data_IF_617057038066
#
_entry.id   IF_617057038066
#
_cell.length_a   1.000
_cell.length_b   1.000
_cell.length_c   1.000
_cell.angle_alpha   90.00
_cell.angle_beta   90.00
_cell.angle_gamma   90.00
#
_symmetry.space_group_name_H-M   'P 1'
#
loop_
_entity.id
_entity.type
_entity.pdbx_description
1 polymer ?
#
# COMPACT_ATOMS: atom_id res chain seq x y z
N UNK A 1 -18.28 16.31 -25.85
CA UNK A 1 -17.80 15.99 -24.27
C UNK A 1 -19.22 15.28 -23.70
N UNK A 2 -20.34 15.93 -23.71
CA UNK A 2 -21.10 15.77 -22.78
C UNK A 2 -22.40 14.35 -22.57
N UNK A 3 -21.83 13.41 -24.10
CA UNK A 3 -22.14 11.91 -23.92
C UNK A 3 -21.62 10.74 -23.15
N UNK A 4 -19.70 11.43 -23.19
CA UNK A 4 -18.83 10.90 -22.65
C UNK A 4 -18.94 11.23 -21.28
N UNK A 5 -19.32 11.88 -20.60
CA UNK A 5 -19.70 12.41 -19.41
C UNK A 5 -20.94 11.50 -19.11
N UNK A 6 -22.16 11.30 -19.47
CA UNK A 6 -23.32 10.74 -19.06
C UNK A 6 -23.06 8.96 -19.27
N UNK A 7 -22.10 8.28 -19.81
CA UNK A 7 -21.97 7.29 -20.25
C UNK A 7 -21.29 6.83 -19.02
N UNK A 8 -20.32 7.64 -18.70
CA UNK A 8 -18.72 7.39 -17.72
C UNK A 8 -20.25 7.70 -16.17
N UNK A 9 -20.86 8.36 -16.10
CA UNK A 9 -22.02 8.37 -14.76
C UNK A 9 -22.64 7.07 -14.90
N UNK A 10 -23.50 6.69 -16.10
CA UNK A 10 -24.27 5.14 -16.30
C UNK A 10 -23.64 4.35 -15.99
N UNK A 11 -22.28 4.11 -16.06
CA UNK A 11 -21.46 2.73 -16.15
C UNK A 11 -20.88 2.94 -14.65
N UNK A 12 -20.19 4.25 -13.89
CA UNK A 12 -20.17 4.06 -12.47
C UNK A 12 -21.51 3.87 -11.64
N UNK A 13 -22.64 4.13 -12.26
CA UNK A 13 -24.19 3.59 -11.53
C UNK A 13 -24.38 1.95 -11.47
N UNK A 14 -24.27 1.69 -12.50
CA UNK A 14 -24.29 0.06 -12.93
C UNK A 14 -22.78 -0.89 -12.20
N UNK A 15 -21.94 -0.24 -12.63
CA UNK A 15 -20.65 -0.66 -12.18
C UNK A 15 -20.34 -0.81 -10.59
N UNK A 16 -19.87 -2.01 -10.01
CA UNK A 16 -20.16 -1.92 -8.28
C UNK A 16 -19.03 -1.21 -8.13
N UNK A 17 -18.23 -0.30 -7.05
CA UNK A 17 -17.31 0.45 -6.27
C UNK A 17 -16.52 -0.98 -6.07
N UNK A 18 -16.90 -1.84 -5.55
CA UNK A 18 -15.94 -3.36 -5.18
C UNK A 18 -15.41 -3.66 -6.07
N UNK A 19 -15.87 -3.86 -7.52
CA UNK A 19 -15.38 -4.50 -8.93
C UNK A 19 -14.11 -3.53 -9.28
N UNK A 20 -14.60 -2.09 -9.30
CA UNK A 20 -13.67 -1.03 -9.63
C UNK A 20 -12.61 -1.05 -8.78
N UNK A 21 -12.69 -1.00 -7.21
CA UNK A 21 -11.47 -1.26 -6.37
C UNK A 21 -10.62 -2.56 -6.63
N UNK A 22 -11.26 -3.47 -7.09
CA UNK A 22 -10.32 -4.27 -6.97
C UNK A 22 -9.63 -4.90 -8.18
N UNK A 23 -10.14 -4.30 -9.07
CA UNK A 23 -9.09 -3.96 -10.32
C UNK A 23 -7.99 -3.03 -10.75
N UNK A 24 -8.62 -2.03 -9.54
CA UNK A 24 -7.56 -0.99 -9.29
C UNK A 24 -6.78 -1.63 -8.46
N UNK A 25 -6.62 -2.45 -7.47
CA UNK A 25 -6.04 -3.24 -6.70
C UNK A 25 -5.07 -4.27 -7.22
N UNK A 26 -5.48 -4.88 -8.07
CA UNK A 26 -4.85 -5.68 -9.33
C UNK A 26 -3.76 -5.27 -10.15
N UNK A 27 -4.31 -3.88 -10.81
CA UNK A 27 -3.48 -2.74 -11.72
C UNK A 27 -1.85 -2.21 -10.95
N UNK A 28 -2.16 -2.46 -9.82
CA UNK A 28 -0.94 -1.78 -8.89
C UNK A 28 0.19 -2.85 -8.92
N UNK A 29 0.25 -3.99 -9.05
CA UNK A 29 0.81 -5.09 -9.31
C UNK A 29 1.29 -5.01 -10.57
N UNK A 30 0.79 -4.45 -11.83
CA UNK A 30 1.52 -4.82 -13.22
C UNK A 30 2.39 -3.73 -13.39
N UNK A 31 2.60 -2.85 -12.29
CA UNK A 31 3.78 -1.93 -12.48
C UNK A 31 4.75 -2.23 -12.86
N UNK A 32 6.04 -2.13 -13.69
CA UNK A 32 7.69 -2.21 -13.90
C UNK A 32 8.04 -0.94 -13.24
N UNK A 33 8.78 -1.55 -11.90
CA UNK A 33 9.26 0.06 -11.42
C UNK A 33 10.81 -0.34 -10.79
N UNK A 34 11.81 0.32 -10.37
CA UNK A 34 13.31 0.38 -9.67
C UNK A 34 12.60 0.73 -8.15
N UNK A 35 11.75 1.36 -7.92
CA UNK A 35 11.34 1.87 -6.75
C UNK A 35 9.71 1.70 -6.62
N UNK A 36 9.44 0.99 -5.38
CA UNK A 36 8.06 0.82 -5.06
C UNK A 36 7.45 1.71 -4.51
N UNK A 37 7.92 3.13 -3.88
CA UNK A 37 7.24 3.97 -3.59
C UNK A 37 6.66 4.86 -4.59
N UNK A 38 6.22 6.48 -4.34
CA UNK A 38 5.75 6.95 -5.26
C UNK A 38 6.63 8.35 -5.48
N UNK A 39 7.95 8.64 -4.85
CA UNK A 39 8.79 9.18 -5.29
C UNK A 39 10.38 8.62 -5.09
N UNK A 40 10.15 7.34 -4.29
CA UNK A 40 11.71 6.65 -4.63
C UNK A 40 12.17 6.61 -2.77
N UNK A 41 11.27 7.13 -2.51
CA UNK A 41 11.49 7.06 -0.72
C UNK A 41 12.15 5.71 -0.24
N UNK A 42 11.73 4.76 -0.83
CA UNK A 42 11.81 3.27 -0.17
C UNK A 42 13.30 3.10 -0.57
N UNK A 43 14.11 3.43 -1.99
CA UNK A 43 15.52 3.84 -1.92
C UNK A 43 16.21 4.55 -0.90
N UNK A 44 15.91 5.53 -0.45
CA UNK A 44 16.31 6.26 0.53
C UNK A 44 16.46 5.61 1.67
N UNK A 45 15.17 5.09 2.15
CA UNK A 45 15.58 4.23 3.45
C UNK A 45 16.36 3.05 3.41
N UNK A 46 16.43 2.38 2.15
CA UNK A 46 16.90 1.43 2.21
C UNK A 46 19.11 1.60 2.04
N UNK A 47 18.99 2.90 1.58
CA UNK A 47 20.38 3.49 1.45
C UNK A 47 20.45 3.33 2.79
N UNK A 48 19.96 4.43 3.37
CA UNK A 48 20.08 5.10 5.34
C UNK A 48 20.35 3.66 5.75
N UNK A 49 19.29 2.89 5.90
CA UNK A 49 19.29 1.61 6.81
C UNK A 49 20.45 0.50 6.53
N UNK A 50 21.19 0.17 5.38
CA UNK A 50 22.55 0.20 5.27
C UNK A 50 23.52 0.49 5.78
N UNK A 51 23.75 2.00 5.53
CA UNK A 51 24.38 2.61 6.07
C UNK A 51 25.11 2.98 7.60
N UNK A 52 23.77 2.50 8.14
CA UNK A 52 23.57 2.23 9.60
C UNK A 52 23.78 0.86 9.65
N UNK A 53 24.56 0.07 8.93
CA UNK A 53 24.60 -1.57 9.20
C UNK A 53 23.50 -2.59 9.90
N UNK A 54 22.35 -1.85 9.09
CA UNK A 54 21.20 -2.55 9.91
C UNK A 54 20.48 -3.60 8.81
N UNK A 55 20.58 -4.94 9.31
CA UNK A 55 20.39 -5.96 8.31
C UNK A 55 18.97 -6.64 8.56
N UNK A 56 18.00 -6.08 9.69
CA UNK A 56 17.13 -6.89 10.10
C UNK A 56 16.47 -5.47 10.85
N UNK A 57 14.89 -5.79 10.98
CA UNK A 57 14.52 -5.05 12.42
C UNK A 57 12.65 -5.28 11.58
N UNK A 58 11.66 -4.10 12.46
CA UNK A 58 10.62 -3.56 12.32
C UNK A 58 10.34 -2.55 11.78
N UNK A 59 9.18 -2.78 11.10
CA UNK A 59 8.19 -1.08 10.14
C UNK A 59 7.29 -1.07 10.90
N UNK A 60 6.67 0.05 11.21
CA UNK A 60 5.43 0.62 11.05
C UNK A 60 5.25 1.48 10.18
N UNK A 61 4.50 1.06 9.42
CA UNK A 61 3.67 1.68 8.10
C UNK A 61 2.48 2.25 8.88
N UNK A 62 2.11 3.32 8.69
CA UNK A 62 0.97 4.06 9.20
C UNK A 62 0.73 5.21 7.74
N UNK A 63 -0.86 4.23 7.89
CA UNK A 63 -1.82 5.40 6.22
C UNK A 63 -1.34 4.51 5.18
N UNK A 64 -1.30 3.32 4.71
CA UNK A 64 -0.71 2.59 4.01
C UNK A 64 -1.44 2.44 2.78
N UNK A 65 -0.85 2.24 1.75
CA UNK A 65 -1.98 2.96 0.54
C UNK A 65 -2.32 1.47 0.14
N UNK A 66 -1.22 0.62 -0.67
CA UNK A 66 -1.14 -0.47 -1.24
C UNK A 66 0.35 -1.51 -0.62
N UNK A 67 -0.14 -2.42 -0.96
CA UNK A 67 0.80 -3.49 -0.44
C UNK A 67 2.30 -3.65 -0.98
N UNK A 68 2.35 -2.88 -2.22
CA UNK A 68 3.19 -2.91 -3.41
C UNK A 68 3.06 -1.84 -4.03
N UNK A 69 2.26 -1.24 -4.82
CA UNK A 69 2.24 0.01 -5.34
C UNK A 69 2.37 1.17 -4.26
N UNK A 70 3.61 2.39 -4.44
CA UNK A 70 3.27 3.19 -3.70
C UNK A 70 3.61 2.73 -2.24
N UNK A 71 4.27 1.80 -2.00
CA UNK A 71 4.65 1.29 -0.80
C UNK A 71 5.93 1.69 -0.63
N UNK A 72 6.23 2.16 0.39
CA UNK A 72 7.91 2.59 1.46
C UNK A 72 8.09 1.43 1.80
N UNK A 73 7.19 0.63 2.60
CA UNK A 73 7.47 -0.36 2.97
C UNK A 73 8.10 -1.87 2.32
N UNK A 74 7.32 -1.76 1.02
CA UNK A 74 7.30 -3.22 0.72
C UNK A 74 9.09 -3.38 -0.01
N UNK A 75 10.21 -2.90 -0.06
CA UNK A 75 11.45 -3.02 -0.68
C UNK A 75 11.84 -3.35 0.60
N UNK A 76 11.45 -3.36 2.06
CA UNK A 76 12.14 -3.71 3.20
C UNK A 76 11.74 -5.25 3.50
N UNK A 77 10.33 -5.38 3.52
CA UNK A 77 9.65 -6.48 3.78
C UNK A 77 10.09 -7.47 2.84
N UNK A 78 10.23 -7.41 1.27
CA UNK A 78 10.62 -8.11 0.22
C UNK A 78 12.36 -8.48 1.06
N UNK A 79 12.90 -7.92 1.52
CA UNK A 79 14.61 -7.86 2.06
C UNK A 79 14.48 -8.39 3.57
N UNK A 80 13.03 -9.09 3.90
CA UNK A 80 12.90 -10.08 4.96
C UNK A 80 12.53 -9.30 6.33
N UNK A 81 12.47 -7.88 6.63
CA UNK A 81 11.47 -7.06 7.32
C UNK A 81 10.13 -7.71 7.89
N UNK A 82 9.98 -7.19 8.98
CA UNK A 82 8.85 -7.66 9.25
C UNK A 82 8.07 -5.86 9.73
N UNK A 83 6.45 -5.73 9.52
CA UNK A 83 5.61 -4.45 9.62
C UNK A 83 4.84 -5.14 9.87
N UNK A 84 4.65 -3.59 11.08
CA UNK A 84 3.06 -3.50 11.49
C UNK A 84 2.98 -2.16 10.77
N UNK A 85 1.00 -2.99 10.10
CA UNK A 85 0.61 -1.55 9.11
C UNK A 85 -0.52 -0.99 9.86
N UNK A 86 -0.72 0.47 10.18
CA UNK A 86 -2.09 0.70 10.46
C UNK A 86 -2.79 1.64 9.73
N UNK A 87 -3.78 1.52 9.24
CA UNK A 87 -4.76 2.39 8.17
C UNK A 87 -6.09 1.94 9.16
N UNK A 88 -7.20 2.97 8.88
CA UNK A 88 -8.38 2.85 9.13
C UNK A 88 -9.57 2.23 8.27
N UNK A 89 -9.46 1.75 6.58
CA UNK A 89 -9.82 1.03 5.82
C UNK A 89 -9.08 -0.53 6.16
N UNK A 90 -10.58 -0.99 6.65
CA UNK A 90 -10.10 -2.76 6.94
C UNK A 90 -9.77 -3.43 5.60
N UNK A 91 -10.59 -2.78 4.69
CA UNK A 91 -10.18 -3.66 3.00
C UNK A 91 -8.73 -3.39 2.94
N UNK A 92 -7.73 -2.53 3.13
CA UNK A 92 -6.90 -2.52 2.66
C UNK A 92 -5.38 -3.58 3.83
N UNK A 93 -5.98 -3.29 5.06
CA UNK A 93 -5.14 -4.07 5.52
C UNK A 93 -5.52 -5.89 5.60
N UNK A 94 -6.54 -6.02 5.40
CA UNK A 94 -7.00 -7.52 4.61
C UNK A 94 -5.91 -7.85 3.16
N UNK A 95 -5.33 -7.04 1.94
CA UNK A 95 -5.17 -6.86 1.14
C UNK A 95 -4.02 -6.80 1.90
N UNK A 96 -3.02 -6.25 2.54
CA UNK A 96 -1.40 -6.65 3.22
C UNK A 96 -1.75 -7.91 3.49
N UNK A 97 -2.92 -8.45 4.22
CA UNK A 97 -2.64 -9.70 4.75
C UNK A 97 -2.54 -10.91 3.92
N UNK A 98 -3.11 -10.49 2.56
CA UNK A 98 -3.21 -11.21 1.47
C UNK A 98 -2.03 -11.38 0.93
N UNK A 99 -1.30 -10.17 0.53
CA UNK A 99 0.07 -10.43 -0.17
C UNK A 99 1.19 -10.75 0.55
N UNK A 100 1.81 -10.12 1.92
CA UNK A 100 2.47 -10.39 2.92
C UNK A 100 2.36 -11.83 3.57
N UNK A 101 1.25 -12.11 4.19
CA UNK A 101 1.01 -13.13 4.92
C UNK A 101 1.56 -12.82 6.39
N UNK A 102 2.25 -14.00 6.92
CA UNK A 102 2.84 -13.26 8.26
C UNK A 102 3.81 -12.50 8.43
N UNK A 103 4.16 -12.10 7.59
CA UNK A 103 5.57 -10.96 7.49
C UNK A 103 4.55 -9.59 8.31
N UNK A 104 3.08 -9.12 8.05
CA UNK A 104 2.82 -8.15 8.39
C UNK A 104 1.79 -8.91 9.85
N UNK A 105 1.79 -7.65 10.98
CA UNK A 105 0.69 -7.57 11.35
C UNK A 105 -0.24 -6.55 11.27
N UNK A 106 -1.31 -6.70 11.35
CA UNK A 106 -2.57 -5.47 11.01
C UNK A 106 -2.91 -4.52 12.36
N UNK A 107 -3.33 -3.14 12.52
CA UNK A 107 -4.11 -2.43 13.55
C UNK A 107 -5.00 -1.34 12.45
N UNK A 108 -5.94 -1.55 13.37
CA UNK A 108 -7.38 -0.90 12.61
C UNK A 108 -7.08 0.27 13.50
N UNK A 109 -6.45 1.11 13.40
CA UNK A 109 -6.14 1.79 13.72
C UNK A 109 -5.92 3.28 13.18
N UNK A 110 -6.03 4.95 13.79
CA UNK A 110 -5.33 6.31 13.59
C UNK A 110 -4.92 6.94 14.53
N UNK A 111 -3.64 7.51 13.99
CA UNK A 111 -2.57 8.61 14.80
C UNK A 111 -3.83 9.78 14.93
N UNK A 112 -4.25 10.00 16.15
CA UNK A 112 -4.92 11.19 16.76
C UNK A 112 -4.09 12.32 18.14
N UNK A 113 -4.31 13.21 18.24
CA UNK A 113 -3.58 13.70 18.83
C UNK A 113 -4.00 13.47 20.09
N UNK A 114 -3.61 13.75 21.23
CA UNK A 114 -3.76 13.56 22.79
C UNK A 114 -4.22 14.28 23.15
N UNK A 115 -6.04 14.01 24.13
CA UNK A 115 -6.85 14.85 24.38
C UNK A 115 -6.47 15.36 25.60
#
# INVERSE_FOLDING_TARGET
>A
MELLSRLQKFLFKYFPKSIGNYIGFLYGFTKRRTSFSQYGEDLILDSFIKKAGLNSGKILDIGAFHPVWYSNSYLLIKKGWTATVADIDQSKLNRFSNVHGSKVNLLFAAVVPKG
#
